data_IF_724556825051
#
_entry.id   IF_724556825051
#
_cell.length_a   1.000
_cell.length_b   1.000
_cell.length_c   1.000
_cell.angle_alpha   90.00
_cell.angle_beta   90.00
_cell.angle_gamma   90.00
#
_symmetry.space_group_name_H-M   'P 1'
#
loop_
_entity.id
_entity.type
_entity.pdbx_description
1 polymer ?
#
# COMPACT_ATOMS: atom_id res chain seq x y z
N UNK A 1 9.07 15.00 9.82
CA UNK A 1 8.04 15.28 10.17
C UNK A 1 6.70 16.02 9.33
N UNK A 2 7.11 16.74 8.63
CA UNK A 2 6.81 17.96 7.81
C UNK A 2 6.59 16.81 6.10
N UNK A 3 7.27 16.06 5.71
CA UNK A 3 6.91 15.15 4.98
C UNK A 3 6.56 14.05 5.18
N UNK A 4 5.69 13.95 6.18
CA UNK A 4 4.13 13.12 6.15
C UNK A 4 3.39 13.86 6.38
N UNK A 5 3.08 14.72 6.38
CA UNK A 5 2.02 15.51 6.83
C UNK A 5 1.81 16.13 5.09
N UNK A 6 3.01 16.38 4.80
CA UNK A 6 2.34 17.11 3.13
C UNK A 6 2.28 15.48 1.90
N UNK A 7 2.65 14.51 2.37
CA UNK A 7 2.51 13.44 1.98
C UNK A 7 0.68 12.86 2.04
N UNK A 8 0.31 12.75 3.10
CA UNK A 8 -0.66 12.76 3.74
C UNK A 8 -1.52 13.56 2.85
N UNK A 9 -1.70 14.79 3.36
CA UNK A 9 -2.06 16.20 2.44
C UNK A 9 -2.56 15.42 1.51
N UNK A 10 -1.48 15.42 0.96
CA UNK A 10 -1.77 15.32 -1.22
C UNK A 10 -2.67 14.03 -1.15
N UNK A 11 -2.27 12.97 -0.55
CA UNK A 11 -3.22 11.18 -0.68
C UNK A 11 -4.58 11.88 -0.60
N UNK A 12 -4.52 12.33 0.99
CA UNK A 12 -6.48 13.04 1.12
C UNK A 12 -7.03 13.60 -0.01
N UNK A 13 -6.40 14.68 -0.42
CA UNK A 13 -6.76 15.44 -1.57
C UNK A 13 -7.20 14.93 -2.52
N UNK A 14 -5.89 13.79 -3.29
CA UNK A 14 -6.39 12.97 -4.57
C UNK A 14 -7.75 12.13 -4.16
N UNK A 15 -7.48 11.79 -3.10
CA UNK A 15 -8.53 10.74 -2.74
C UNK A 15 -10.12 11.19 -2.84
N UNK A 16 -10.19 12.36 -2.46
CA UNK A 16 -11.13 13.32 -2.35
C UNK A 16 -11.95 13.45 -3.74
N UNK A 17 -10.62 13.94 -4.43
CA UNK A 17 -11.13 14.14 -6.22
C UNK A 17 -11.76 13.04 -6.38
N UNK A 18 -10.88 11.93 -6.99
CA UNK A 18 -10.84 10.89 -7.14
C UNK A 18 -12.67 10.27 -6.63
N UNK A 19 -12.69 10.10 -5.64
CA UNK A 19 -13.87 9.32 -5.04
C UNK A 19 -15.40 10.40 -5.75
N UNK A 20 -15.01 11.75 -6.16
CA UNK A 20 -16.26 12.16 -6.80
C UNK A 20 -16.35 12.17 -8.16
N UNK A 21 -15.51 11.80 -8.88
CA UNK A 21 -15.42 11.13 -10.16
C UNK A 21 -15.96 10.14 -10.14
N UNK A 22 -15.69 8.86 -9.42
CA UNK A 22 -16.52 7.63 -9.14
C UNK A 22 -18.01 7.36 -8.64
N UNK A 23 -18.10 8.58 -7.89
CA UNK A 23 -19.37 8.65 -7.73
C UNK A 23 -20.44 9.56 -8.80
N UNK A 24 -19.77 10.31 -9.45
CA UNK A 24 -20.37 10.44 -11.00
C UNK A 24 -20.43 9.27 -11.73
N UNK A 25 -19.68 8.15 -11.95
CA UNK A 25 -20.38 7.65 -13.06
C UNK A 25 -20.60 5.97 -11.99
N UNK A 26 -20.63 6.32 -10.98
CA UNK A 26 -22.43 5.43 -10.16
C UNK A 26 -21.54 3.60 -9.96
N UNK A 27 -20.21 3.64 -10.11
CA UNK A 27 -19.30 2.37 -10.12
C UNK A 27 -19.57 2.13 -8.19
N UNK A 28 -20.35 1.53 -7.41
CA UNK A 28 -20.23 1.48 -5.65
C UNK A 28 -19.18 0.44 -5.62
N UNK A 29 -18.80 -0.48 -6.34
CA UNK A 29 -18.07 -1.67 -5.96
C UNK A 29 -16.67 -0.89 -6.41
N UNK A 30 -16.20 0.14 -7.26
CA UNK A 30 -15.18 0.84 -7.56
C UNK A 30 -14.92 1.52 -6.48
N UNK A 31 -15.75 1.99 -5.54
CA UNK A 31 -15.49 3.24 -4.59
C UNK A 31 -14.87 2.08 -3.68
N UNK A 32 -15.44 0.87 -2.90
CA UNK A 32 -14.82 0.52 -1.92
C UNK A 32 -13.82 -0.13 -2.39
N UNK A 33 -13.75 -0.48 -3.32
CA UNK A 33 -11.93 -0.99 -3.63
C UNK A 33 -11.00 0.10 -3.79
N UNK A 34 -11.29 1.25 -4.31
CA UNK A 34 -10.32 2.28 -4.46
C UNK A 34 -10.26 2.48 -2.88
N UNK A 35 -11.65 3.18 -2.37
CA UNK A 35 -10.90 3.20 -0.67
C UNK A 35 -10.20 2.43 0.62
N UNK A 36 -10.39 1.16 -0.11
CA UNK A 36 -9.53 0.09 0.19
C UNK A 36 -8.34 0.02 0.12
N UNK A 37 -7.98 0.16 -1.48
CA UNK A 37 -6.51 0.03 -1.76
C UNK A 37 -5.87 1.39 -1.65
N UNK A 38 -6.14 2.61 -1.24
CA UNK A 38 -5.99 3.74 -1.04
C UNK A 38 -5.33 4.36 0.31
N UNK A 39 -6.27 3.41 1.18
CA UNK A 39 -6.03 3.67 2.61
C UNK A 39 -4.57 2.34 3.06
N UNK A 40 -4.43 1.25 1.81
CA UNK A 40 -3.38 0.45 2.16
C UNK A 40 -2.01 1.32 1.61
N UNK A 41 -2.09 1.98 0.73
CA UNK A 41 -1.08 2.69 -0.19
C UNK A 41 -0.68 3.98 1.12
N UNK A 42 -1.99 4.37 1.33
CA UNK A 42 -1.09 5.24 2.42
C UNK A 42 -0.80 5.14 4.20
N UNK A 43 -1.08 3.78 4.43
CA UNK A 43 -0.30 3.58 5.47
C UNK A 43 0.60 3.27 5.02
N UNK A 44 1.01 2.45 3.98
CA UNK A 44 2.85 1.73 3.34
C UNK A 44 3.42 2.87 3.58
N UNK A 45 2.89 4.33 2.37
CA UNK A 45 4.03 5.43 1.80
C UNK A 45 4.17 6.17 3.44
N UNK A 46 3.01 6.21 4.32
CA UNK A 46 3.40 6.54 5.77
C UNK A 46 4.59 5.77 6.06
N UNK A 47 4.88 4.63 6.47
CA UNK A 47 5.66 3.75 6.45
C UNK A 47 7.31 4.06 6.32
N UNK A 48 7.15 3.57 4.88
CA UNK A 48 8.88 4.25 3.84
C UNK A 48 8.44 5.69 4.56
N UNK A 49 7.91 6.73 4.45
CA UNK A 49 8.48 7.91 4.93
C UNK A 49 9.26 8.22 6.37
N UNK A 50 8.23 7.22 7.12
CA UNK A 50 8.98 7.00 8.59
C UNK A 50 10.52 6.70 9.01
N UNK A 51 10.89 5.69 7.96
CA UNK A 51 12.19 4.90 7.48
C UNK A 51 11.79 3.78 8.65
N UNK A 52 10.79 3.02 8.30
CA UNK A 52 10.38 1.89 9.58
C UNK A 52 10.70 0.70 8.45
N UNK A 53 11.75 0.40 8.72
CA UNK A 53 12.20 -1.33 8.27
C UNK A 53 10.79 -1.86 8.12
N UNK A 54 9.99 -1.82 6.65
CA UNK A 54 8.69 -2.62 6.63
C UNK A 54 9.54 -4.31 6.15
N UNK A 55 9.44 -5.34 6.77
CA UNK A 55 10.28 -6.66 6.32
C UNK A 55 9.65 -6.59 5.11
N UNK A 56 10.22 -6.89 4.20
CA UNK A 56 10.03 -7.19 2.47
C UNK A 56 8.91 -8.48 2.83
N UNK A 57 7.86 -8.35 1.93
CA UNK A 57 6.85 -9.13 2.04
C UNK A 57 7.50 -10.93 1.12
N UNK A 58 8.41 -10.45 0.61
CA UNK A 58 9.38 -12.05 0.42
C UNK A 58 9.89 -12.45 1.57
N UNK A 59 10.20 -11.88 2.76
CA UNK A 59 10.84 -12.33 3.81
C UNK A 59 10.62 -13.64 4.69
N UNK A 60 9.23 -13.98 4.52
CA UNK A 60 8.40 -15.15 5.14
C UNK A 60 8.22 -16.11 3.76
N UNK A 61 8.26 -16.24 2.53
CA UNK A 61 8.50 -16.43 1.76
C UNK A 61 10.09 -17.39 1.41
N UNK A 62 10.60 -16.58 1.83
CA UNK A 62 12.25 -16.76 1.78
C UNK A 62 12.47 -18.11 2.69
N UNK A 63 11.78 -17.98 4.10
CA UNK A 63 12.15 -18.70 5.36
C UNK A 63 11.53 -19.59 5.03
N UNK A 64 10.54 -20.33 3.86
CA UNK A 64 9.71 -21.18 3.70
C UNK A 64 10.08 -21.88 2.71
N UNK A 65 10.60 -21.14 1.37
CA UNK A 65 11.49 -22.08 0.28
C UNK A 65 13.08 -21.84 0.23
N UNK A 66 13.66 -21.37 1.19
CA UNK A 66 15.47 -21.50 1.03
C UNK A 66 15.70 -23.31 2.06
N UNK A 67 14.89 -23.88 2.61
CA UNK A 67 14.98 -25.07 2.79
C UNK A 67 14.95 -26.04 1.74
N UNK A 68 13.86 -25.91 0.77
CA UNK A 68 13.50 -26.78 -0.46
C UNK A 68 14.63 -25.76 -1.33
N UNK A 69 15.22 -25.60 -1.59
CA UNK A 69 16.19 -24.50 -2.46
C UNK A 69 17.44 -25.27 -2.17
N UNK A 70 17.79 -25.05 -0.93
CA UNK A 70 19.01 -26.28 -0.97
C UNK A 70 18.69 -27.71 -0.74
N UNK A 71 17.75 -28.23 -0.85
CA UNK A 71 17.30 -29.54 -1.36
C UNK A 71 17.79 -30.02 -2.55
N UNK A 72 17.07 -28.95 -3.52
CA UNK A 72 17.16 -29.21 -5.41
C UNK A 72 17.99 -28.85 -5.66
N UNK A 73 19.04 -27.14 -5.43
CA UNK A 73 20.20 -27.42 -5.45
C UNK A 73 21.41 -27.25 -4.50
N UNK A 74 22.14 -28.29 -4.39
CA UNK A 74 23.45 -28.24 -3.86
C UNK A 74 24.63 -27.64 -4.13
#
# INVERSE_FOLDING_TARGET
>A
MYKIGVFLLLVTLLSIWQLRVFQREGFQYAIWGYTILMSIAAIVGSLELARITIPSPLAPLESVFEPIGKMLLP
#
